data_IF_405502160011
#
_entry.id   IF_405502160011
#
_cell.length_a   1.000
_cell.length_b   1.000
_cell.length_c   1.000
_cell.angle_alpha   90.00
_cell.angle_beta   90.00
_cell.angle_gamma   90.00
#
_symmetry.space_group_name_H-M   'P 1'
#
loop_
_entity.id
_entity.type
_entity.pdbx_description
1 polymer ?
#
# COMPACT_ATOMS: atom_id res chain seq x y z
N UNK A 1 -13.57 -18.08 -20.97
CA UNK A 1 -13.76 -17.20 -19.96
C UNK A 1 -12.34 -15.69 -19.67
N UNK A 2 -12.21 -15.72 -20.89
CA UNK A 2 -11.24 -14.84 -20.88
C UNK A 2 -11.76 -13.31 -21.17
N UNK A 3 -13.07 -13.17 -21.64
CA UNK A 3 -14.17 -11.90 -21.83
C UNK A 3 -14.69 -11.14 -21.20
N UNK A 4 -14.78 -11.54 -19.96
CA UNK A 4 -15.35 -10.75 -18.95
C UNK A 4 -14.77 -9.70 -18.26
N UNK A 5 -13.13 -10.42 -17.83
CA UNK A 5 -12.20 -9.39 -17.22
C UNK A 5 -12.14 -7.97 -17.99
N UNK A 6 -11.52 -8.21 -19.44
CA UNK A 6 -11.54 -7.40 -20.26
C UNK A 6 -12.54 -6.21 -20.52
N UNK A 7 -13.98 -6.45 -20.06
CA UNK A 7 -14.81 -5.59 -20.16
C UNK A 7 -15.07 -4.31 -19.36
N UNK A 8 -13.88 -4.96 -17.89
CA UNK A 8 -14.34 -4.47 -16.52
C UNK A 8 -12.82 -3.48 -16.63
N UNK A 9 -11.85 -3.47 -17.37
CA UNK A 9 -10.70 -2.80 -17.49
C UNK A 9 -11.26 -1.48 -18.57
N UNK A 10 -12.05 -1.66 -19.61
CA UNK A 10 -12.51 -0.79 -20.58
C UNK A 10 -13.89 0.09 -19.56
N UNK A 11 -14.09 0.05 -18.27
CA UNK A 11 -14.82 1.24 -18.24
C UNK A 11 -14.58 2.08 -17.25
N UNK A 12 -13.42 1.80 -16.59
CA UNK A 12 -12.63 3.21 -15.61
C UNK A 12 -11.57 4.20 -15.99
N UNK A 13 -12.47 4.95 -17.17
CA UNK A 13 -11.59 5.62 -17.99
C UNK A 13 -12.54 7.15 -17.99
N UNK A 14 -13.14 7.24 -17.30
CA UNK A 14 -13.76 8.64 -17.02
C UNK A 14 -12.64 9.02 -15.97
N UNK A 15 -11.92 9.88 -16.70
CA UNK A 15 -11.23 10.79 -15.83
C UNK A 15 -12.32 11.70 -14.94
N UNK A 16 -12.59 11.17 -13.75
CA UNK A 16 -13.50 11.95 -12.58
C UNK A 16 -12.27 13.59 -12.15
N UNK A 17 -12.34 14.18 -12.73
CA UNK A 17 -11.31 15.21 -12.38
C UNK A 17 -11.75 15.68 -10.83
N UNK A 18 -10.61 15.60 -10.15
CA UNK A 18 -10.44 15.72 -8.90
C UNK A 18 -11.05 17.05 -8.03
N UNK A 19 -12.09 16.80 -7.51
CA UNK A 19 -12.99 18.15 -6.59
C UNK A 19 -12.11 18.33 -5.49
N UNK A 20 -11.75 19.13 -5.67
CA UNK A 20 -10.75 19.74 -4.09
C UNK A 20 -11.97 20.39 -3.44
N UNK A 21 -11.80 20.85 -2.03
CA UNK A 21 -12.53 21.08 -0.72
C UNK A 21 -11.71 22.35 -0.95
N UNK A 22 -12.60 23.91 -0.83
CA UNK A 22 -12.33 25.12 -0.81
C UNK A 22 -11.30 25.52 0.29
N UNK A 23 -10.34 25.92 0.16
CA UNK A 23 -9.47 26.52 0.76
C UNK A 23 -9.64 27.10 2.52
N UNK A 24 -10.45 28.12 2.27
CA UNK A 24 -11.38 28.99 3.12
C UNK A 24 -12.24 28.20 4.02
N UNK A 25 -13.12 27.11 3.49
CA UNK A 25 -13.84 26.23 4.29
C UNK A 25 -12.95 25.25 5.08
N UNK A 26 -11.80 24.46 4.61
CA UNK A 26 -10.84 23.82 5.26
C UNK A 26 -10.00 24.70 6.55
N UNK A 27 -9.81 26.12 6.58
CA UNK A 27 -8.73 27.16 7.22
C UNK A 27 -10.34 27.48 8.24
N UNK A 28 -11.39 26.93 8.29
CA UNK A 28 -12.66 27.47 9.28
C UNK A 28 -13.07 26.04 9.88
N UNK A 29 -12.31 24.72 9.67
CA UNK A 29 -12.80 23.01 9.66
C UNK A 29 -11.33 23.26 10.64
N UNK A 30 -11.07 23.92 11.16
CA UNK A 30 -9.78 23.55 12.69
C UNK A 30 -10.68 23.20 13.88
N UNK A 31 -9.50 22.31 14.31
CA UNK A 31 -9.86 21.44 15.71
C UNK A 31 -10.46 22.83 17.06
N UNK A 32 -11.32 22.79 17.68
CA UNK A 32 -11.56 23.73 18.58
C UNK A 32 -10.94 23.41 20.26
N UNK A 33 -10.33 23.96 20.37
CA UNK A 33 -9.72 23.59 22.36
C UNK A 33 -11.06 23.58 23.43
N UNK A 34 -11.63 24.73 22.77
CA UNK A 34 -12.91 25.01 24.10
C UNK A 34 -12.14 25.75 25.19
N UNK A 35 -11.10 26.21 25.09
CA UNK A 35 -10.79 26.85 26.43
C UNK A 35 -9.95 25.55 27.07
N UNK A 36 -9.52 24.66 27.00
CA UNK A 36 -8.71 23.49 27.57
C UNK A 36 -7.91 22.72 26.89
N UNK A 37 -6.60 23.48 26.88
CA UNK A 37 -5.03 22.86 25.98
C UNK A 37 -4.55 21.62 26.93
N UNK A 38 -4.61 20.52 26.07
CA UNK A 38 -4.01 19.24 26.05
C UNK A 38 -2.92 19.16 25.06
N UNK A 39 -2.08 18.08 25.88
CA UNK A 39 -1.29 17.80 24.49
C UNK A 39 -1.78 17.03 23.43
N UNK A 40 -2.71 16.49 23.56
CA UNK A 40 -3.64 16.15 22.29
C UNK A 40 -4.22 17.43 21.71
N UNK A 41 -4.25 18.31 22.48
CA UNK A 41 -4.70 19.32 21.44
C UNK A 41 -4.01 20.21 20.78
N UNK A 42 -2.57 20.41 21.27
CA UNK A 42 -1.42 20.95 20.93
C UNK A 42 -0.85 19.91 19.96
N UNK A 43 -0.69 18.68 19.86
CA UNK A 43 -0.75 17.94 18.67
C UNK A 43 -1.26 17.74 17.61
N UNK A 44 -2.29 18.10 17.77
CA UNK A 44 -3.75 18.35 16.67
C UNK A 44 -3.46 19.70 16.16
N UNK A 45 -3.32 20.40 16.73
CA UNK A 45 -3.01 22.22 16.26
C UNK A 45 -1.43 21.85 15.50
N UNK A 46 -0.73 21.27 15.75
CA UNK A 46 0.82 21.49 14.90
C UNK A 46 0.41 20.75 13.68
N UNK A 47 -0.29 19.44 13.84
CA UNK A 47 -0.37 18.54 12.43
C UNK A 47 -1.52 19.29 11.40
N UNK A 48 -2.37 20.18 12.29
CA UNK A 48 -3.48 21.66 11.44
C UNK A 48 -2.52 22.24 10.56
N UNK A 49 -1.72 22.81 11.21
CA UNK A 49 -0.95 23.52 10.24
C UNK A 49 0.12 23.36 9.83
N UNK A 50 0.78 21.79 9.74
CA UNK A 50 1.37 21.45 8.56
C UNK A 50 0.57 20.87 7.31
N UNK A 51 -0.40 20.48 7.87
CA UNK A 51 -1.43 19.95 6.46
C UNK A 51 -2.24 21.12 5.92
N UNK A 52 -2.31 22.13 6.70
CA UNK A 52 -3.06 23.16 6.04
C UNK A 52 -1.76 24.12 4.84
N UNK A 53 -0.93 23.85 5.52
CA UNK A 53 0.42 24.81 4.81
C UNK A 53 0.74 23.96 2.84
N UNK A 54 0.30 22.74 3.12
CA UNK A 54 0.08 21.70 1.77
C UNK A 54 -0.98 22.06 1.25
N UNK A 55 -1.85 22.30 1.80
CA UNK A 55 -3.25 22.44 0.87
C UNK A 55 -2.56 24.23 0.23
N UNK A 56 -2.58 24.99 0.99
CA UNK A 56 -2.42 26.49 0.52
C UNK A 56 -1.10 26.24 -1.02
N UNK A 57 -0.12 25.80 -0.52
CA UNK A 57 1.20 25.01 -1.56
C UNK A 57 0.03 24.45 -3.25
N UNK A 58 -0.34 23.57 -2.46
CA UNK A 58 -1.46 22.80 -4.23
C UNK A 58 -2.79 23.97 -4.76
N UNK A 59 -2.93 24.55 -3.77
CA UNK A 59 -4.19 26.09 -4.06
C UNK A 59 -3.05 26.70 -5.13
N UNK A 60 -2.03 27.16 -4.29
CA UNK A 60 -1.41 27.88 -5.45
C UNK A 60 -0.68 27.58 -7.30
N UNK A 61 -0.25 26.20 -6.74
CA UNK A 61 -0.07 25.38 -8.37
C UNK A 61 -1.00 24.94 -8.94
N UNK A 62 -2.28 24.53 -8.31
CA UNK A 62 -3.18 25.03 -9.08
C UNK A 62 -3.43 25.96 -10.34
N UNK A 63 -3.17 27.19 -9.85
CA UNK A 63 -3.20 28.01 -10.95
C UNK A 63 -2.61 28.36 -11.97
N UNK A 64 -1.19 27.23 -11.63
CA UNK A 64 -0.26 26.98 -12.92
C UNK A 64 -0.50 25.97 -13.37
N UNK A 65 -1.02 24.73 -12.81
CA UNK A 65 -1.41 22.95 -13.54
C UNK A 65 -2.60 22.81 -13.13
N UNK A 66 -3.61 22.75 -13.56
CA UNK A 66 -5.04 22.52 -13.02
C UNK A 66 -5.05 21.06 -12.89
N UNK A 67 -4.34 19.98 -13.59
CA UNK A 67 -4.16 18.64 -13.41
C UNK A 67 -4.03 18.28 -12.24
N UNK A 68 -3.47 18.84 -11.07
CA UNK A 68 -3.01 18.70 -9.68
C UNK A 68 -4.24 18.43 -9.42
N UNK A 69 -4.13 17.53 -7.79
CA UNK A 69 -2.96 16.88 -7.44
C UNK A 69 -2.85 15.83 -8.50
N UNK A 70 -1.39 15.17 -8.80
CA UNK A 70 -1.06 13.93 -9.55
C UNK A 70 -0.54 12.67 -8.61
N UNK A 71 -0.99 11.91 -8.95
CA UNK A 71 -0.43 10.52 -8.60
C UNK A 71 0.46 9.77 -9.44
N UNK A 72 2.31 9.97 -8.65
CA UNK A 72 3.39 9.56 -9.48
C UNK A 72 3.59 8.33 -9.56
N UNK A 73 3.01 7.85 -10.54
CA UNK A 73 3.04 5.92 -10.49
C UNK A 73 3.82 5.62 -10.86
N UNK A 74 4.67 5.94 -11.57
CA UNK A 74 5.88 5.67 -11.99
C UNK A 74 7.00 5.81 -11.16
N UNK A 75 7.17 6.32 -10.36
CA UNK A 75 8.31 6.40 -8.76
C UNK A 75 7.69 5.90 -7.89
N UNK A 76 6.47 5.86 -6.94
CA UNK A 76 6.22 4.75 -6.31
C UNK A 76 6.05 3.22 -7.09
N UNK A 77 5.97 2.89 -8.30
CA UNK A 77 6.50 1.70 -8.70
C UNK A 77 7.89 1.52 -9.07
N UNK A 78 8.71 2.08 -8.73
CA UNK A 78 10.25 2.36 -8.77
C UNK A 78 10.87 1.80 -7.39
N UNK A 79 9.73 2.63 -6.74
CA UNK A 79 10.16 2.63 -5.48
C UNK A 79 9.95 1.00 -4.42
N UNK A 80 8.48 0.65 -4.85
CA UNK A 80 8.11 -0.66 -4.62
C UNK A 80 8.61 -2.03 -5.42
N UNK A 81 9.00 -1.91 -6.74
CA UNK A 81 10.53 -2.44 -7.47
C UNK A 81 11.19 -3.07 -6.71
N UNK A 82 12.08 -1.93 -5.92
CA UNK A 82 13.60 -1.79 -5.73
C UNK A 82 13.53 -2.52 -4.16
N UNK A 83 12.44 -1.88 -3.47
CA UNK A 83 12.17 -2.76 -1.91
C UNK A 83 11.70 -4.20 -2.60
N UNK A 84 11.43 -5.04 -3.34
CA UNK A 84 11.19 -6.15 -3.32
C UNK A 84 12.72 -6.78 -3.37
N UNK A 85 13.41 -5.89 -3.69
CA UNK A 85 14.62 -6.79 -4.16
C UNK A 85 15.80 -6.94 -2.36
N UNK A 86 15.91 -5.83 -1.89
CA UNK A 86 16.63 -4.72 -1.05
C UNK A 86 15.94 -4.43 0.14
N UNK A 87 16.20 -4.38 1.15
CA UNK A 87 15.91 -3.38 2.68
C UNK A 87 17.22 -3.08 2.92
N UNK A 88 16.77 -1.56 3.50
CA UNK A 88 17.98 -1.63 4.39
C UNK A 88 17.48 -1.82 5.81
N UNK A 89 19.19 -1.82 6.33
CA UNK A 89 18.87 -2.36 7.77
C UNK A 89 17.80 -1.32 8.84
N UNK A 90 17.22 -0.35 8.49
CA UNK A 90 16.28 0.07 8.93
C UNK A 90 15.03 -0.51 9.07
N UNK A 91 14.73 -2.12 8.15
CA UNK A 91 14.17 -2.44 8.47
C UNK A 91 13.84 -4.06 9.25
N UNK A 92 14.84 -3.89 10.01
CA UNK A 92 15.31 -5.11 11.02
C UNK A 92 13.95 -5.43 11.47
N UNK A 93 13.70 -3.71 12.74
CA UNK A 93 12.76 -4.12 13.28
C UNK A 93 11.00 -4.88 12.82
N UNK A 94 10.94 -5.29 11.49
CA UNK A 94 9.87 -5.77 10.95
C UNK A 94 10.09 -6.81 10.59
N UNK A 95 11.80 -7.35 10.22
CA UNK A 95 12.34 -8.85 10.23
C UNK A 95 10.48 -10.34 10.50
N UNK A 96 9.93 -9.62 11.42
CA UNK A 96 8.85 -11.10 11.59
C UNK A 96 7.74 -10.55 11.44
N UNK A 97 7.50 -9.37 10.08
CA UNK A 97 6.33 -8.99 9.37
C UNK A 97 7.02 -9.40 7.80
N UNK A 98 7.85 -9.91 7.41
CA UNK A 98 8.48 -10.20 5.78
C UNK A 98 7.07 -10.28 4.94
N UNK A 99 6.00 -11.12 5.09
CA UNK A 99 4.93 -11.79 4.56
C UNK A 99 3.90 -10.27 3.98
N UNK A 100 4.22 -9.55 5.11
CA UNK A 100 3.59 -7.85 5.29
C UNK A 100 4.20 -7.23 4.11
N UNK A 101 5.19 -7.04 4.30
CA UNK A 101 6.49 -6.01 3.22
C UNK A 101 6.24 -7.12 1.80
N UNK A 102 6.17 -8.37 1.61
CA UNK A 102 5.39 -8.85 0.46
C UNK A 102 3.84 -8.19 -0.34
N UNK A 103 3.34 -8.59 0.94
CA UNK A 103 1.49 -8.02 0.51
C UNK A 103 1.86 -6.41 0.28
N UNK A 104 1.93 -5.52 1.42
CA UNK A 104 2.28 -3.88 1.11
C UNK A 104 3.14 -3.36 -0.01
N UNK A 105 3.89 -4.98 -0.89
CA UNK A 105 4.46 -4.18 -2.26
C UNK A 105 3.82 -4.69 -3.38
N UNK A 106 3.09 -5.82 -3.61
CA UNK A 106 2.60 -6.44 -4.16
C UNK A 106 1.04 -6.22 -4.35
N UNK A 107 0.54 -5.40 -3.39
CA UNK A 107 -0.63 -4.63 -3.49
C UNK A 107 -0.91 -3.56 -4.07
N UNK A 108 0.12 -2.57 -3.39
CA UNK A 108 -0.45 -0.98 -4.60
C UNK A 108 0.31 -1.12 -5.96
N UNK A 109 1.25 -2.48 -6.48
CA UNK A 109 1.69 -2.65 -7.66
C UNK A 109 0.49 -2.96 -8.21
N UNK A 110 -0.45 -3.63 -7.63
CA UNK A 110 -1.74 -4.07 -8.32
C UNK A 110 -2.81 -3.44 -8.57
N UNK A 111 -2.93 -2.09 -7.64
CA UNK A 111 -3.80 -1.30 -7.47
C UNK A 111 -3.49 -0.46 -8.76
N UNK A 112 -2.12 -0.27 -8.85
CA UNK A 112 -1.43 0.84 -10.21
C UNK A 112 -1.22 -0.29 -11.58
N UNK A 113 -1.86 -1.55 -11.64
CA UNK A 113 -2.18 -1.97 -12.80
C UNK A 113 -0.72 -2.36 -13.25
N UNK A 114 0.26 -2.48 -12.84
CA UNK A 114 1.52 -3.05 -12.57
C UNK A 114 2.17 -4.36 -12.58
N UNK A 115 2.14 -5.58 -13.87
CA UNK A 115 2.54 -6.81 -13.82
C UNK A 115 3.56 -7.05 -13.49
N UNK A 116 3.66 -7.75 -12.90
CA UNK A 116 5.40 -8.57 -12.39
C UNK A 116 5.58 -10.28 -13.62
N UNK A 117 7.24 -10.08 -13.65
CA UNK A 117 7.42 -11.00 -14.43
C UNK A 117 6.99 -12.61 -13.64
N UNK A 118 6.88 -13.95 -14.23
CA UNK A 118 7.03 -14.75 -13.84
C UNK A 118 7.32 -15.26 -12.83
N UNK A 119 9.12 -14.64 -13.49
CA UNK A 119 10.48 -15.20 -12.58
C UNK A 119 10.44 -14.46 -11.29
N UNK A 120 9.44 -13.44 -11.11
CA UNK A 120 9.74 -12.33 -9.78
C UNK A 120 8.49 -13.19 -8.85
N UNK A 121 7.28 -13.45 -9.62
CA UNK A 121 6.19 -14.03 -8.78
C UNK A 121 6.55 -15.19 -8.31
N UNK A 122 7.42 -15.75 -9.22
CA UNK A 122 8.01 -17.50 -8.52
C UNK A 122 8.97 -17.36 -7.15
N UNK A 123 9.60 -16.33 -7.39
CA UNK A 123 10.52 -16.17 -6.17
C UNK A 123 9.87 -15.52 -4.94
N UNK A 124 8.72 -15.01 -5.29
CA UNK A 124 7.81 -14.51 -4.42
C UNK A 124 7.03 -15.39 -3.17
N UNK A 125 6.50 -16.74 -4.45
CA UNK A 125 5.62 -17.77 -3.80
C UNK A 125 6.53 -18.62 -3.16
N UNK A 126 7.75 -19.02 -3.65
CA UNK A 126 8.83 -19.59 -3.12
C UNK A 126 9.37 -19.08 -1.74
N UNK A 127 9.86 -17.66 -1.45
CA UNK A 127 9.93 -17.27 -0.37
C UNK A 127 8.31 -17.51 0.86
N UNK A 128 7.22 -16.72 0.30
CA UNK A 128 6.18 -16.94 1.29
C UNK A 128 6.12 -18.64 1.69
N UNK A 129 5.97 -19.76 0.43
CA UNK A 129 6.30 -21.03 1.38
C UNK A 129 7.52 -21.09 1.86
N UNK A 130 8.39 -20.82 2.17
CA UNK A 130 9.74 -21.11 3.28
C UNK A 130 9.00 -20.73 4.61
N UNK A 131 8.25 -19.57 4.68
CA UNK A 131 7.58 -19.04 5.48
C UNK A 131 6.20 -19.85 6.92
N UNK A 132 5.61 -21.08 5.91
CA UNK A 132 4.58 -21.35 6.37
C UNK A 132 5.28 -22.50 7.11
N UNK A 133 4.37 -22.74 8.53
CA UNK A 133 4.97 -23.65 9.02
C UNK A 133 4.11 -24.97 8.95
N UNK A 134 4.49 -26.24 9.31
CA UNK A 134 4.49 -27.57 8.94
C UNK A 134 3.00 -27.77 9.62
N UNK A 135 2.92 -27.18 10.88
CA UNK A 135 1.56 -27.03 11.85
C UNK A 135 0.90 -26.79 11.02
N UNK A 136 0.73 -25.70 9.99
CA UNK A 136 -0.01 -24.74 9.68
C UNK A 136 -0.01 -23.41 9.40
N UNK A 137 -0.40 -22.55 8.80
CA UNK A 137 -0.22 -20.81 9.19
C UNK A 137 1.27 -20.69 7.69
N UNK A 138 1.24 -19.57 8.51
CA UNK A 138 2.42 -18.75 8.40
C UNK A 138 3.22 -17.60 9.52
N UNK A 139 4.07 -18.01 9.29
CA UNK A 139 5.18 -17.00 10.19
C UNK A 139 5.75 -15.68 9.56
N UNK A 140 6.77 -14.80 10.83
CA UNK A 140 6.76 -13.54 10.11
C UNK A 140 7.75 -13.40 9.08
N UNK A 141 8.57 -15.04 8.75
CA UNK A 141 9.95 -15.27 7.98
C UNK A 141 9.99 -16.89 8.27
N UNK A 142 10.94 -17.12 7.52
CA UNK A 142 11.26 -18.37 7.91
C UNK A 142 11.64 -18.77 8.91
N UNK A 143 11.21 -20.51 9.26
CA UNK A 143 11.42 -20.75 10.83
C UNK A 143 10.97 -20.01 11.91
N UNK A 144 10.27 -19.07 11.52
CA UNK A 144 9.41 -18.46 12.91
C UNK A 144 8.12 -18.95 12.94
N UNK A 145 7.70 -19.01 14.11
CA UNK A 145 6.45 -19.64 14.39
C UNK A 145 4.83 -19.25 13.66
N UNK A 146 4.00 -19.74 13.34
CA UNK A 146 3.01 -19.26 12.47
C UNK A 146 2.21 -18.30 13.42
N UNK A 147 1.48 -17.05 13.02
CA UNK A 147 1.22 -16.16 13.65
C UNK A 147 -0.36 -15.92 12.29
N UNK A 148 -1.26 -15.59 12.77
CA UNK A 148 -2.64 -14.83 12.07
C UNK A 148 -2.40 -13.85 11.31
N UNK A 149 -1.57 -12.85 11.47
CA UNK A 149 -1.24 -11.34 10.54
C UNK A 149 -0.39 -12.07 9.44
N UNK A 150 0.88 -12.76 9.87
CA UNK A 150 1.53 -13.29 8.81
C UNK A 150 0.94 -13.96 7.76
N UNK A 151 -0.13 -14.99 8.10
CA UNK A 151 -0.99 -16.02 7.40
C UNK A 151 -1.97 -15.22 6.84
N UNK A 152 -2.40 -14.18 7.20
CA UNK A 152 -3.70 -12.98 6.14
C UNK A 152 -2.59 -12.54 5.23
N UNK A 153 -1.55 -11.93 5.49
CA UNK A 153 -0.61 -11.25 4.62
C UNK A 153 -0.01 -12.05 3.81
N UNK A 154 0.28 -13.50 3.51
CA UNK A 154 0.88 -14.59 2.85
C UNK A 154 -0.11 -14.96 1.84
N UNK A 155 -1.21 -15.23 2.68
CA UNK A 155 -2.31 -15.69 1.71
C UNK A 155 -2.72 -14.61 0.59
N UNK A 156 -2.91 -12.83 0.95
CA UNK A 156 -3.65 -12.21 0.37
C UNK A 156 -2.05 -12.06 -1.06
N UNK A 157 -0.70 -11.69 -0.82
CA UNK A 157 0.21 -12.48 -1.69
C UNK A 157 0.10 -12.66 -2.63
N UNK A 158 0.27 -14.05 -2.33
CA UNK A 158 -0.13 -15.29 -2.73
C UNK A 158 -1.77 -14.82 -3.77
N UNK A 159 -2.53 -14.30 -3.16
CA UNK A 159 -4.03 -14.30 -4.06
C UNK A 159 -3.13 -13.69 -5.19
N UNK A 160 -2.58 -12.21 -4.70
CA UNK A 160 -2.25 -11.35 -6.10
C UNK A 160 -1.26 -11.62 -7.21
N UNK A 161 -0.34 -12.17 -6.58
CA UNK A 161 0.62 -12.98 -7.40
C UNK A 161 -0.07 -14.16 -8.59
N UNK A 162 -1.51 -14.43 -8.20
CA UNK A 162 -2.39 -15.26 -9.39
C UNK A 162 -2.15 -16.12 -9.83
N UNK A 163 -0.89 -17.08 -9.73
CA UNK A 163 -0.61 -18.52 -10.23
C UNK A 163 -1.18 -19.39 -9.96
N UNK A 164 -0.98 -20.73 -10.42
CA UNK A 164 -0.92 -22.05 -9.90
C UNK A 164 0.15 -22.11 -9.37
N UNK A 165 1.33 -21.83 -9.25
CA UNK A 165 2.49 -22.39 -8.51
C UNK A 165 2.11 -21.60 -7.09
N UNK A 166 1.54 -20.11 -6.91
CA UNK A 166 1.39 -19.23 -5.59
C UNK A 166 0.56 -20.36 -4.86
N UNK A 167 -0.67 -20.89 -5.62
CA UNK A 167 -1.72 -21.15 -4.85
C UNK A 167 -1.57 -22.20 -4.07
N UNK A 168 -0.49 -23.52 -4.69
CA UNK A 168 -0.23 -24.55 -4.22
C UNK A 168 0.88 -24.41 -3.18
N UNK A 169 1.25 -23.08 -3.28
CA UNK A 169 2.38 -23.09 -1.67
C UNK A 169 1.58 -23.20 -0.45
N UNK A 170 -0.21 -22.71 -0.39
CA UNK A 170 -0.77 -22.85 0.64
C UNK A 170 -1.42 -24.23 1.07
N UNK A 171 -1.06 -24.92 2.52
CA UNK A 171 -1.21 -26.33 2.88
C UNK A 171 -2.44 -26.02 3.32
N UNK A 172 -3.48 -27.10 2.85
CA UNK A 172 -4.94 -26.39 3.40
C UNK A 172 -4.95 -27.58 4.33
N UNK A 173 -4.40 -28.78 4.53
CA UNK A 173 -4.81 -29.88 5.07
C UNK A 173 -4.93 -30.17 6.22
#
# INVERSE_FOLDING_TARGET
LTGQLVCLFNVINMEKKLKLRNILDIRKSKFRTETYPTRTSEEQADVEDIVLRKYDDLHIKLKINPNLPELFKEQHTRFLVESMVYLPSAYESLDASRPWLCYWILHPLSLMGVRLEDTQKSHIAKFLGRCQCPEGGFGGGPGQFPHLAATYAAVNALVILGTEEAYKIIDRK
#
